data_IF_763553664557
#
_entry.id   IF_763553664557
#
_cell.length_a   1.000
_cell.length_b   1.000
_cell.length_c   1.000
_cell.angle_alpha   90.00
_cell.angle_beta   90.00
_cell.angle_gamma   90.00
#
_symmetry.space_group_name_H-M   'P 1'
#
loop_
_entity.id
_entity.type
_entity.pdbx_description
1 polymer ?
#
# COMPACT_ATOMS: atom_id res chain seq x y z
N UNK A 1 -13.76 16.11 -10.45
CA UNK A 1 -14.12 14.65 -8.99
C UNK A 1 -13.49 13.95 -8.33
N UNK A 2 -13.61 14.22 -7.52
CA UNK A 2 -12.67 13.48 -6.41
C UNK A 2 -12.70 12.09 -6.83
N UNK A 3 -11.58 11.27 -6.53
CA UNK A 3 -10.86 9.57 -7.12
C UNK A 3 -10.83 8.99 -5.90
N UNK A 4 -11.92 8.55 -6.00
CA UNK A 4 -12.02 7.47 -4.72
C UNK A 4 -12.00 6.04 -5.32
N UNK A 5 -10.52 5.44 -5.18
CA UNK A 5 -9.88 4.11 -5.13
C UNK A 5 -10.88 2.95 -4.30
N UNK A 6 -10.88 1.73 -4.91
CA UNK A 6 -11.62 0.17 -4.23
C UNK A 6 -10.06 0.24 -3.13
N UNK A 7 -10.44 0.20 -2.38
CA UNK A 7 -9.72 -0.92 -1.25
C UNK A 7 -8.62 -1.67 -2.06
N UNK A 8 -9.22 -2.87 -2.23
CA UNK A 8 -8.75 -3.57 -3.16
C UNK A 8 -7.40 -3.13 -3.85
N UNK A 9 -7.34 -2.33 -4.35
CA UNK A 9 -6.50 -1.52 -4.74
C UNK A 9 -4.88 -1.29 -4.44
N UNK A 10 -5.26 -1.08 -2.76
CA UNK A 10 -4.46 -0.85 -1.93
C UNK A 10 -3.59 -2.38 -1.37
N UNK A 11 -4.76 -3.42 -1.06
CA UNK A 11 -4.57 -4.59 -0.38
C UNK A 11 -3.58 -5.33 -1.81
N UNK A 12 -3.64 -5.02 -2.93
CA UNK A 12 -2.87 -5.85 -3.89
C UNK A 12 -1.50 -5.11 -3.62
N UNK A 13 -1.58 -3.95 -4.02
CA UNK A 13 -0.35 -2.90 -4.10
C UNK A 13 0.83 -3.27 -3.01
N UNK A 14 -0.13 -3.70 -1.54
CA UNK A 14 0.62 -3.89 -0.49
C UNK A 14 1.42 -5.47 -0.26
N UNK A 15 0.52 -6.39 -0.83
CA UNK A 15 0.92 -7.17 -1.39
C UNK A 15 2.59 -7.70 -2.44
N UNK A 16 2.32 -6.68 -3.42
CA UNK A 16 3.64 -6.49 -4.27
C UNK A 16 4.84 -6.27 -3.20
N UNK A 17 4.46 -4.82 -2.70
CA UNK A 17 5.46 -4.23 -1.92
C UNK A 17 6.38 -5.31 -1.30
N UNK A 18 5.26 -6.22 -0.12
CA UNK A 18 5.75 -7.02 0.29
C UNK A 18 6.19 -8.19 -0.22
N UNK A 19 5.96 -8.73 -1.52
CA UNK A 19 6.29 -9.85 -2.21
C UNK A 19 7.89 -9.24 -3.15
N UNK A 20 8.10 -8.32 -3.16
CA UNK A 20 8.92 -7.42 -4.09
C UNK A 20 10.19 -7.57 -2.98
N UNK A 21 9.94 -7.23 -0.95
CA UNK A 21 10.89 -7.47 -0.15
C UNK A 21 11.34 -9.01 -0.08
N UNK A 22 10.54 -9.64 0.08
CA UNK A 22 10.83 -11.11 0.02
C UNK A 22 11.90 -11.53 -1.46
N UNK A 23 11.56 -11.19 -2.74
CA UNK A 23 12.18 -11.83 -3.68
C UNK A 23 13.71 -10.87 -3.44
N UNK A 24 14.17 -9.69 -3.10
CA UNK A 24 15.58 -9.42 -3.01
C UNK A 24 16.16 -10.30 -1.28
N UNK A 25 15.06 -10.40 -0.93
CA UNK A 25 16.00 -11.24 0.23
C UNK A 25 16.20 -13.09 -0.08
N UNK A 26 15.26 -13.30 -0.65
CA UNK A 26 15.30 -15.25 -1.63
C UNK A 26 15.16 -15.13 -2.36
N UNK A 27 16.70 -15.06 -3.15
CA UNK A 27 16.80 -15.41 -4.81
C UNK A 27 16.24 -16.68 -5.22
N UNK A 28 16.02 -17.76 -4.58
CA UNK A 28 15.20 -19.05 -4.83
C UNK A 28 13.62 -18.55 -5.65
N UNK A 29 12.70 -17.41 -4.90
CA UNK A 29 12.01 -17.64 -5.07
C UNK A 29 11.40 -17.41 -6.81
N UNK A 30 10.82 -18.10 -7.82
CA UNK A 30 9.81 -17.08 -8.71
C UNK A 30 8.88 -16.11 -8.02
N UNK A 31 9.34 -15.06 -8.87
CA UNK A 31 8.48 -13.90 -8.47
C UNK A 31 6.67 -14.33 -8.97
N UNK A 32 6.78 -14.94 -10.77
CA UNK A 32 6.12 -14.71 -11.54
C UNK A 32 4.90 -15.87 -10.73
N UNK A 33 5.46 -17.14 -10.41
CA UNK A 33 4.80 -17.89 -9.87
C UNK A 33 4.21 -17.69 -8.08
N UNK A 34 4.85 -16.74 -7.49
CA UNK A 34 4.51 -16.23 -5.84
C UNK A 34 3.66 -15.14 -6.45
N UNK A 35 3.03 -14.29 -7.34
CA UNK A 35 2.41 -13.77 -7.48
C UNK A 35 1.02 -14.26 -7.72
N UNK A 36 1.20 -15.31 -9.09
CA UNK A 36 -0.05 -16.35 -9.33
C UNK A 36 -0.83 -17.09 -7.92
N UNK A 37 0.67 -17.63 -7.54
CA UNK A 37 0.06 -18.20 -5.75
C UNK A 37 -1.19 -17.35 -4.67
N UNK A 38 -1.18 -15.88 -5.19
CA UNK A 38 -1.59 -15.15 -4.21
C UNK A 38 -2.17 -14.09 -4.24
N UNK A 39 -2.47 -14.30 -5.56
CA UNK A 39 -3.59 -12.81 -6.24
C UNK A 39 -4.30 -13.92 -7.82
N UNK A 40 -5.84 -13.10 -7.84
CA UNK A 40 -6.62 -13.07 -8.71
C UNK A 40 -5.54 -13.48 -10.30
N UNK A 41 -5.87 -14.77 -10.90
CA UNK A 41 -5.21 -14.97 -12.30
C UNK A 41 -5.08 -13.97 -13.15
N UNK A 42 -6.02 -12.80 -13.27
CA UNK A 42 -6.12 -12.27 -14.16
C UNK A 42 -5.15 -10.65 -13.47
N UNK A 43 -5.22 -10.34 -12.50
CA UNK A 43 -4.58 -9.49 -11.71
C UNK A 43 -3.14 -9.99 -11.86
N UNK A 44 -2.83 -11.22 -11.68
CA UNK A 44 -1.11 -11.47 -11.50
C UNK A 44 -0.56 -11.53 -12.99
N UNK A 45 -1.52 -11.89 -13.95
CA UNK A 45 -0.82 -11.71 -15.32
C UNK A 45 -0.76 -10.14 -15.52
N UNK A 46 -1.25 -9.16 -15.82
CA UNK A 46 -1.47 -7.80 -15.61
C UNK A 46 0.10 -7.15 -14.90
N UNK A 47 -0.16 -7.41 -13.56
CA UNK A 47 0.98 -6.79 -12.70
C UNK A 47 2.41 -7.86 -13.18
N UNK A 48 2.12 -8.95 -13.58
CA UNK A 48 3.63 -9.53 -14.15
C UNK A 48 4.15 -8.72 -15.15
N UNK A 49 3.50 -8.80 -16.73
CA UNK A 49 3.84 -7.91 -17.27
C UNK A 49 3.73 -6.70 -17.16
N UNK A 50 3.21 -5.73 -16.33
CA UNK A 50 3.72 -4.67 -15.83
C UNK A 50 5.41 -4.42 -15.20
N UNK A 51 5.49 -5.38 -14.83
CA UNK A 51 7.15 -5.46 -13.62
C UNK A 51 7.79 -6.12 -14.84
N UNK A 52 7.54 -7.03 -15.87
CA UNK A 52 8.16 -7.16 -16.94
C UNK A 52 9.04 -6.20 -17.76
N UNK A 53 7.90 -5.23 -18.09
CA UNK A 53 7.95 -4.15 -18.86
C UNK A 53 9.35 -3.20 -18.05
N UNK A 54 9.11 -3.40 -16.83
CA UNK A 54 9.81 -2.20 -15.92
C UNK A 54 11.60 -3.17 -15.41
N UNK A 55 11.62 -4.17 -16.29
CA UNK A 55 12.92 -5.51 -15.85
C UNK A 55 12.51 -5.37 -14.66
N UNK A 56 11.85 -5.71 -13.47
CA UNK A 56 11.99 -5.86 -12.53
C UNK A 56 12.96 -6.84 -11.82
N UNK A 57 12.96 -8.28 -12.54
CA UNK A 57 14.31 -9.59 -12.36
C UNK A 57 15.77 -8.82 -12.38
N UNK A 58 16.11 -7.79 -13.10
CA UNK A 58 17.08 -7.28 -13.56
C UNK A 58 17.61 -6.55 -12.16
N UNK A 59 16.24 -5.99 -11.78
CA UNK A 59 16.36 -4.97 -10.49
C UNK A 59 16.90 -6.15 -9.04
N UNK A 60 15.82 -7.07 -9.31
CA UNK A 60 15.78 -7.60 -7.71
C UNK A 60 17.75 -8.36 -7.99
N UNK A 61 18.08 -8.77 -8.82
CA UNK A 61 19.57 -9.02 -8.94
C UNK A 61 20.40 -8.36 -8.63
N UNK A 62 20.18 -6.65 -9.28
CA UNK A 62 21.04 -5.78 -8.68
C UNK A 62 21.32 -5.50 -7.39
N UNK A 63 20.05 -5.51 -7.00
CA UNK A 63 19.67 -5.19 -5.04
C UNK A 63 20.57 -6.03 -4.45
N UNK A 64 20.31 -7.45 -4.95
CA UNK A 64 21.12 -8.32 -4.10
C UNK A 64 22.75 -8.47 -3.98
N UNK A 65 22.80 -8.15 -5.51
CA UNK A 65 24.61 -7.78 -5.66
C UNK A 65 24.72 -6.68 -5.27
N UNK A 66 24.37 -5.18 -4.64
CA UNK A 66 24.68 -4.28 -4.51
C UNK A 66 24.83 -4.16 -2.95
N UNK A 67 23.59 -4.42 -2.24
CA UNK A 67 24.13 -4.78 -0.76
C UNK A 67 24.40 -5.70 -0.22
N UNK A 68 25.14 -5.98 1.06
CA UNK A 68 25.42 -7.33 1.54
C UNK A 68 24.17 -7.35 3.06
N UNK A 69 23.63 -6.31 3.51
CA UNK A 69 23.07 -6.18 4.16
C UNK A 69 21.60 -5.83 4.16
N UNK A 70 20.60 -6.96 5.37
CA UNK A 70 19.27 -6.71 5.15
C UNK A 70 18.45 -5.65 4.95
N UNK A 71 18.49 -4.46 5.66
CA UNK A 71 18.50 -3.13 5.86
C UNK A 71 18.64 -1.97 4.52
N UNK A 72 19.93 -2.47 3.63
CA UNK A 72 20.33 -1.91 2.71
C UNK A 72 19.99 -2.27 1.58
N UNK A 73 19.55 -3.41 1.38
CA UNK A 73 18.80 -4.13 -0.04
C UNK A 73 17.10 -3.57 0.29
N UNK A 74 16.72 -3.30 1.14
CA UNK A 74 15.36 -2.51 1.73
C UNK A 74 15.39 -1.15 1.04
N UNK A 75 16.57 -0.04 1.47
CA UNK A 75 16.54 0.87 1.10
C UNK A 75 16.23 0.89 -0.40
N UNK A 76 17.28 0.12 -1.09
CA UNK A 76 17.26 0.00 -2.72
C UNK A 76 16.24 0.09 -3.64
N UNK A 77 15.20 -1.53 -2.76
CA UNK A 77 14.11 -1.84 -3.21
C UNK A 77 12.84 -0.74 -2.84
N UNK A 78 13.19 0.27 -1.67
CA UNK A 78 12.25 1.13 -1.75
C UNK A 78 12.41 2.53 -2.95
N UNK A 79 13.76 2.72 -3.22
CA UNK A 79 14.40 3.76 -4.19
C UNK A 79 13.84 2.95 -5.84
N UNK A 80 13.61 1.60 -5.97
CA UNK A 80 13.40 0.98 -7.30
C UNK A 80 11.88 1.04 -6.97
N UNK A 81 10.81 0.92 -6.36
CA UNK A 81 9.55 0.78 -6.13
C UNK A 81 9.22 2.70 -5.50
N UNK A 82 9.49 3.59 -6.34
CA UNK A 82 9.03 5.15 -6.23
C UNK A 82 7.84 4.83 -6.43
N UNK A 83 7.48 6.03 -6.06
CA UNK A 83 5.68 6.65 -5.74
C UNK A 83 5.78 6.28 -7.22
N UNK A 84 6.16 6.98 -8.18
CA UNK A 84 5.79 6.77 -9.84
C UNK A 84 5.36 5.26 -9.82
N UNK A 85 6.30 4.39 -9.68
CA UNK A 85 5.75 3.15 -9.72
C UNK A 85 4.66 2.67 -9.29
N UNK A 86 4.55 2.67 -7.67
CA UNK A 86 3.08 3.16 -6.83
C UNK A 86 2.37 3.33 -7.36
N UNK A 87 2.24 4.78 -8.23
CA UNK A 87 1.05 5.18 -8.74
C UNK A 87 1.00 4.26 -10.19
N UNK A 88 1.17 4.01 -10.54
CA UNK A 88 1.29 3.10 -12.05
C UNK A 88 0.82 1.52 -11.61
N UNK A 89 0.92 1.39 -10.67
CA UNK A 89 0.24 0.19 -10.09
C UNK A 89 -1.40 0.26 -9.98
N UNK A 90 -1.56 0.99 -9.08
CA UNK A 90 -2.03 1.23 -8.46
C UNK A 90 -3.66 2.22 -9.43
N UNK A 91 -2.76 2.76 -10.88
CA UNK A 91 -3.97 3.11 -12.12
C UNK A 91 -4.11 1.86 -13.11
N UNK A 92 -2.93 0.78 -13.25
CA UNK A 92 -3.37 -0.83 -13.52
C UNK A 92 -4.54 -1.36 -12.53
N UNK A 93 -4.64 -0.97 -11.91
CA UNK A 93 -5.18 -2.06 -11.10
C UNK A 93 -6.70 -1.44 -10.70
N UNK A 94 -6.59 0.07 -10.57
CA UNK A 94 -8.32 0.92 -10.99
C UNK A 94 -8.53 0.39 -12.44
N UNK A 95 -8.12 0.59 -13.24
CA UNK A 95 -8.09 1.26 -15.03
C UNK A 95 -8.83 -0.46 -15.63
N UNK A 96 -7.93 -1.56 -15.13
CA UNK A 96 -8.63 -3.16 -15.50
C UNK A 96 -9.68 -4.33 -14.32
N UNK A 97 -9.18 -3.98 -12.80
CA UNK A 97 -9.81 -4.97 -12.14
C UNK A 97 -10.37 -4.18 -10.51
N UNK A 98 -10.29 -2.72 -10.70
CA UNK A 98 -11.28 -2.42 -9.17
C UNK A 98 -11.98 -0.89 -9.64
N UNK A 99 -12.99 -0.64 -10.87
CA UNK A 99 -13.26 0.49 -10.60
C UNK A 99 -13.06 1.64 -9.53
N UNK A 100 -13.10 2.77 -10.19
CA UNK A 100 -13.24 3.75 -9.06
C UNK A 100 -14.78 3.86 -8.37
N UNK A 101 -14.41 4.45 -7.18
CA UNK A 101 -15.68 4.53 -6.45
C UNK A 101 -16.34 5.81 -6.31
N UNK A 102 -17.84 6.11 -6.39
CA UNK A 102 -18.44 7.16 -5.79
C UNK A 102 -18.00 7.44 -4.50
N UNK A 103 -18.17 8.35 -3.95
CA UNK A 103 -17.92 8.68 -2.08
C UNK A 103 -19.32 8.13 -1.62
N UNK A 104 -20.53 7.84 -1.93
CA UNK A 104 -21.42 6.95 -1.00
C UNK A 104 -20.82 5.92 -1.42
N UNK A 105 -20.28 5.00 -2.07
CA UNK A 105 -19.96 3.31 -1.92
C UNK A 105 -18.87 3.53 -1.13
N UNK A 106 -17.77 4.25 -1.65
CA UNK A 106 -16.28 4.36 -0.64
C UNK A 106 -16.98 4.53 1.24
N UNK A 107 -17.79 5.67 1.14
CA UNK A 107 -17.98 5.52 2.62
C UNK A 107 -19.47 4.32 3.30
N UNK A 108 -19.79 3.52 2.28
CA UNK A 108 -20.96 2.68 2.72
C UNK A 108 -20.29 1.29 3.71
N UNK A 109 -18.85 1.11 3.30
CA UNK A 109 -18.40 -0.02 3.84
C UNK A 109 -17.11 0.53 4.89
N UNK A 110 -16.33 -0.34 6.12
CA UNK A 110 -15.60 0.27 6.69
C UNK A 110 -14.25 -1.01 6.24
N UNK A 111 -14.61 -1.73 5.56
CA UNK A 111 -13.48 -2.58 4.87
C UNK A 111 -12.75 -1.70 3.55
N UNK A 112 -13.64 -0.45 3.10
CA UNK A 112 -12.77 0.52 2.00
C UNK A 112 -12.05 1.65 3.34
N UNK A 113 -12.34 1.74 3.87
CA UNK A 113 -11.12 2.68 5.27
C UNK A 113 -10.74 1.31 6.37
N UNK A 114 -9.60 0.55 6.42
CA UNK A 114 -9.36 -0.09 7.16
C UNK A 114 -8.52 0.92 8.11
N UNK A 115 -8.94 1.92 8.89
CA UNK A 115 -8.47 2.28 9.60
C UNK A 115 -8.21 1.76 11.10
N UNK A 116 -7.34 1.11 11.25
CA UNK A 116 -7.32 0.58 12.81
C UNK A 116 -7.93 2.20 14.05
N UNK A 117 -9.20 2.50 14.47
CA UNK A 117 -9.31 3.29 15.13
C UNK A 117 -8.80 2.56 16.61
N UNK A 118 -7.90 3.72 16.91
CA UNK A 118 -7.41 3.79 18.04
C UNK A 118 -8.20 2.95 18.86
N UNK A 119 -8.18 1.78 19.80
CA UNK A 119 -9.22 1.02 21.01
C UNK A 119 -8.92 2.30 21.91
N UNK A 120 -10.65 2.57 22.23
CA UNK A 120 -10.88 2.90 23.49
C UNK A 120 -10.30 2.90 24.28
N UNK A 121 -9.03 3.39 24.98
CA UNK A 121 -8.59 2.47 26.54
C UNK A 121 -9.21 3.38 27.16
N UNK A 122 -9.72 3.26 27.75
CA UNK A 122 -11.07 3.35 28.80
C UNK A 122 -10.12 4.25 29.54
N UNK A 123 -9.81 5.34 29.53
CA UNK A 123 -9.62 6.41 30.38
C UNK A 123 -10.98 6.53 31.19
N UNK A 124 -10.98 6.07 32.20
CA UNK A 124 -11.64 6.69 33.34
C UNK A 124 -11.04 7.90 33.86
N UNK A 125 -11.72 8.55 33.80
CA UNK A 125 -11.58 10.14 34.16
C UNK A 125 -12.60 11.32 33.78
N UNK A 126 -13.21 11.22 34.74
CA UNK A 126 -14.49 11.90 35.38
C UNK A 126 -13.77 13.27 35.26
N UNK A 127 -14.10 14.08 33.91
CA UNK A 127 -14.06 15.70 34.07
C UNK A 127 -14.36 16.31 31.99
N UNK A 128 -15.53 16.69 31.99
CA UNK A 128 -16.08 16.99 30.81
C UNK A 128 -15.33 17.60 29.96
N UNK A 129 -14.70 16.76 28.75
CA UNK A 129 -13.73 17.80 27.58
C UNK A 129 -14.64 16.88 26.59
N UNK A 130 -15.24 17.44 25.82
CA UNK A 130 -15.98 16.99 24.58
C UNK A 130 -14.84 17.39 23.54
N UNK A 131 -14.00 16.47 22.95
CA UNK A 131 -12.93 16.98 22.36
C UNK A 131 -13.50 15.60 21.56
N UNK A 132 -13.99 15.94 20.35
CA UNK A 132 -14.17 14.82 19.31
C UNK A 132 -12.66 13.78 19.20
N UNK A 133 -12.85 11.92 19.10
CA UNK A 133 -12.45 11.32 18.40
C UNK A 133 -11.14 11.84 17.92
N UNK A 134 -11.95 12.71 16.76
CA UNK A 134 -11.01 12.63 15.25
C UNK A 134 -9.92 13.72 15.90
N UNK A 135 -9.95 14.54 16.56
CA UNK A 135 -8.96 15.34 16.16
C UNK A 135 -7.82 15.28 17.70
N UNK A 136 -7.90 13.90 18.35
CA UNK A 136 -7.36 13.59 19.66
C UNK A 136 -5.96 12.45 18.30
N UNK A 137 -6.84 11.69 17.10
CA UNK A 137 -6.12 11.09 16.12
C UNK A 137 -4.98 11.92 15.50
N UNK A 138 -5.60 13.26 15.11
CA UNK A 138 -4.92 13.89 14.18
C UNK A 138 -3.50 14.51 15.08
N UNK A 139 -3.39 14.95 16.65
CA UNK A 139 -2.34 15.13 17.73
C UNK A 139 -1.86 14.42 17.63
N UNK A 140 -1.84 12.61 17.47
CA UNK A 140 -0.90 11.98 17.71
C UNK A 140 -0.43 11.45 17.26
N UNK A 141 -0.61 11.85 15.50
CA UNK A 141 -0.14 11.54 14.08
C UNK A 141 0.80 12.61 13.16
N UNK A 142 0.89 13.85 14.35
CA UNK A 142 1.81 15.32 13.96
C UNK A 142 1.04 15.71 12.75
N UNK A 143 0.02 15.70 12.27
CA UNK A 143 -0.68 16.26 10.96
C UNK A 143 -1.81 17.26 11.57
N UNK A 144 -1.19 18.10 12.37
CA UNK A 144 -1.80 18.80 12.85
C UNK A 144 -2.07 20.09 11.28
N UNK A 145 -1.32 20.19 10.72
CA UNK A 145 -0.63 21.10 9.59
C UNK A 145 -1.73 20.89 8.13
N UNK A 146 -2.48 20.05 8.60
CA UNK A 146 -3.52 19.80 7.13
C UNK A 146 -5.17 20.48 7.39
N UNK A 147 -5.58 21.01 8.52
CA UNK A 147 -6.51 21.58 8.99
C UNK A 147 -6.43 22.91 8.56
N UNK A 148 -5.91 23.72 8.19
CA UNK A 148 -5.64 24.79 8.39
C UNK A 148 -5.73 25.64 7.04
N UNK A 149 -6.28 24.97 5.75
CA UNK A 149 -6.57 25.40 4.82
C UNK A 149 -8.16 25.01 4.53
N UNK A 150 -9.18 25.42 5.01
CA UNK A 150 -10.59 24.67 4.50
C UNK A 150 -11.71 25.92 5.47
#
# INVERSE_FOLDING_TARGET
MPIFYDARCFSVLNTVLERFNQWILKPELDPERDLQDRLDARVANDLTALLTQWRYRRAIEHIQRAAAAPEARQTHANIWLDGFRLLKIIHLLRDHHYPNLTFQASAASLDQWPIELPSPVAHTNSTGDLRAPWLVALECKGLRNLVEWG
#
